data_IF_109052300554
#
_entry.id   IF_109052300554
#
_cell.length_a   1.000
_cell.length_b   1.000
_cell.length_c   1.000
_cell.angle_alpha   90.00
_cell.angle_beta   90.00
_cell.angle_gamma   90.00
#
_symmetry.space_group_name_H-M   'P 1'
#
loop_
_entity.id
_entity.type
_entity.pdbx_description
1 polymer ?
#
# COMPACT_ATOMS: atom_id res chain seq x y z
N UNK A 1 -0.97 16.65 -5.04
CA UNK A 1 0.23 17.14 -4.35
C UNK A 1 1.13 16.12 -5.46
N UNK A 2 2.18 17.43 -5.79
CA UNK A 2 3.80 17.12 -6.47
C UNK A 2 5.01 16.63 -5.11
N UNK A 3 5.64 16.11 -6.13
CA UNK A 3 6.96 14.97 -5.23
C UNK A 3 7.71 16.15 -5.00
N UNK A 4 8.24 16.60 -3.58
CA UNK A 4 9.13 17.01 -3.61
C UNK A 4 10.91 17.13 -4.27
N UNK A 5 10.93 15.44 -3.56
CA UNK A 5 12.43 14.62 -4.56
C UNK A 5 11.79 13.98 -5.38
N UNK A 6 12.65 13.90 -6.33
CA UNK A 6 12.58 13.23 -7.49
C UNK A 6 13.70 11.93 -7.26
N UNK A 7 12.80 10.65 -6.92
CA UNK A 7 13.79 9.29 -6.85
C UNK A 7 13.99 8.60 -8.00
N UNK A 8 13.84 8.86 -9.42
CA UNK A 8 14.19 8.18 -10.50
C UNK A 8 12.73 7.47 -11.38
N UNK A 9 12.96 6.54 -12.05
CA UNK A 9 12.00 5.74 -12.93
C UNK A 9 12.43 4.14 -12.40
N UNK A 10 11.28 3.65 -11.85
CA UNK A 10 11.38 2.64 -11.69
C UNK A 10 10.25 1.32 -12.16
N UNK A 11 10.52 0.77 -13.28
CA UNK A 11 9.52 0.07 -14.44
C UNK A 11 8.98 0.90 -14.82
N UNK A 12 9.50 2.06 -15.47
CA UNK A 12 9.19 3.25 -16.25
C UNK A 12 8.01 4.33 -16.11
N UNK A 13 7.67 3.57 -14.21
CA UNK A 13 7.00 4.97 -13.81
C UNK A 13 7.93 6.19 -12.74
N UNK A 14 7.40 7.26 -13.11
CA UNK A 14 8.14 8.10 -12.48
C UNK A 14 7.80 7.89 -10.47
N UNK A 15 9.17 7.88 -9.74
CA UNK A 15 9.10 7.96 -8.27
C UNK A 15 9.26 8.97 -7.72
N UNK A 16 8.50 9.70 -6.65
CA UNK A 16 8.97 10.39 -5.56
C UNK A 16 8.47 10.21 -4.51
N UNK A 17 8.73 11.45 -3.44
CA UNK A 17 8.59 11.19 -1.80
C UNK A 17 8.45 12.92 -1.72
N UNK A 18 7.32 12.86 -1.12
CA UNK A 18 6.94 14.37 -0.37
C UNK A 18 7.22 14.03 0.63
N UNK A 19 7.55 15.83 1.39
CA UNK A 19 8.32 15.66 2.77
C UNK A 19 7.94 15.83 4.09
N UNK A 20 6.30 15.60 3.71
CA UNK A 20 5.52 14.54 4.78
C UNK A 20 5.54 13.36 5.09
N UNK A 21 6.23 12.31 3.94
CA UNK A 21 6.75 11.20 4.44
C UNK A 21 7.50 11.19 5.72
N UNK A 22 8.52 11.93 5.95
CA UNK A 22 9.24 11.89 6.77
C UNK A 22 8.77 12.14 8.24
N UNK A 23 7.29 12.38 8.14
CA UNK A 23 6.49 12.13 9.20
C UNK A 23 6.08 10.82 9.56
N UNK A 24 6.27 9.96 8.78
CA UNK A 24 5.92 8.30 9.03
C UNK A 24 7.41 7.78 9.97
N UNK A 25 8.73 8.38 9.67
CA UNK A 25 9.79 8.43 10.12
C UNK A 25 9.63 8.74 11.37
N UNK A 26 9.29 10.11 11.41
CA UNK A 26 8.82 11.19 13.00
C UNK A 26 8.37 10.29 14.11
N UNK A 27 7.02 9.46 13.54
CA UNK A 27 6.18 8.47 14.27
C UNK A 27 6.55 7.74 14.68
N UNK A 28 7.10 6.56 13.82
CA UNK A 28 7.62 4.98 13.78
C UNK A 28 8.98 5.34 14.86
N UNK A 29 10.13 5.87 14.46
CA UNK A 29 11.24 5.59 14.99
C UNK A 29 10.95 6.21 16.76
N UNK A 30 10.71 7.17 17.46
CA UNK A 30 10.66 7.41 18.66
C UNK A 30 9.21 6.34 19.04
N UNK A 31 7.91 5.48 18.99
CA UNK A 31 7.09 4.87 18.87
C UNK A 31 7.36 3.14 19.30
N UNK A 32 8.61 2.84 18.59
CA UNK A 32 9.91 1.81 18.77
C UNK A 32 10.56 1.73 19.56
N UNK A 33 11.17 3.14 19.62
CA UNK A 33 12.71 3.10 20.18
C UNK A 33 12.60 3.66 21.62
N UNK A 34 11.23 4.21 22.07
CA UNK A 34 10.72 4.66 23.38
C UNK A 34 9.85 3.82 24.10
N UNK A 35 8.97 2.88 22.85
CA UNK A 35 7.54 1.92 23.44
C UNK A 35 8.03 0.72 23.06
N UNK A 36 8.12 0.13 21.66
CA UNK A 36 7.82 -1.22 21.66
C UNK A 36 9.01 -1.90 22.41
N UNK A 37 10.33 -1.28 22.05
CA UNK A 37 11.45 -2.21 22.17
C UNK A 37 12.07 -2.32 23.25
N UNK A 38 11.82 -1.14 24.10
CA UNK A 38 12.31 -0.99 25.68
C UNK A 38 11.48 -2.24 26.45
N UNK A 39 10.28 -1.91 25.97
CA UNK A 39 9.11 -2.96 26.81
C UNK A 39 9.55 -4.30 26.14
N UNK A 40 9.94 -5.22 25.14
CA UNK A 40 10.05 -6.41 24.87
C UNK A 40 11.49 -6.66 24.99
N UNK A 41 12.44 -5.73 25.14
CA UNK A 41 13.77 -6.25 25.23
C UNK A 41 14.57 -4.92 26.33
N UNK A 42 14.34 -5.15 27.35
CA UNK A 42 14.55 -4.34 28.21
C UNK A 42 16.40 -4.38 28.45
N UNK A 43 17.10 -3.33 28.90
CA UNK A 43 18.44 -3.48 29.20
C UNK A 43 19.47 -3.30 28.08
N UNK A 44 18.99 -3.36 26.97
CA UNK A 44 19.47 -2.84 25.36
C UNK A 44 19.77 -1.66 25.14
N UNK A 45 21.08 -0.99 24.53
CA UNK A 45 21.56 -0.08 24.73
C UNK A 45 20.93 0.94 23.90
N UNK A 46 20.54 2.67 23.76
CA UNK A 46 19.72 3.27 23.53
C UNK A 46 19.72 3.21 22.01
N UNK A 47 20.89 3.54 21.49
CA UNK A 47 21.04 3.51 20.15
C UNK A 47 21.13 2.34 19.65
N UNK A 48 21.02 1.45 20.08
CA UNK A 48 19.64 0.20 19.65
C UNK A 48 18.54 0.11 19.17
N UNK A 49 17.95 0.23 19.83
CA UNK A 49 16.64 0.93 19.75
C UNK A 49 16.13 2.14 18.61
N UNK A 50 16.94 3.30 18.90
CA UNK A 50 16.75 3.90 17.74
C UNK A 50 17.41 3.16 16.31
N UNK A 51 18.26 2.87 16.30
CA UNK A 51 18.81 2.46 14.99
C UNK A 51 17.80 1.29 14.28
N UNK A 52 17.44 0.89 15.31
CA UNK A 52 16.54 -0.07 14.66
C UNK A 52 15.43 -0.44 14.02
N UNK A 53 14.87 1.15 15.04
CA UNK A 53 13.51 2.21 14.91
C UNK A 53 13.54 3.00 13.82
N UNK A 54 14.65 3.30 13.42
CA UNK A 54 15.04 3.86 11.85
C UNK A 54 14.92 2.60 10.64
N UNK A 55 15.78 1.88 11.19
CA UNK A 55 15.65 0.47 9.85
C UNK A 55 13.97 0.04 9.70
N UNK A 56 13.31 0.12 10.66
CA UNK A 56 12.36 -0.22 10.38
C UNK A 56 11.41 0.69 10.01
N UNK A 57 11.58 1.88 10.06
CA UNK A 57 10.79 2.96 9.44
C UNK A 57 10.45 3.00 7.87
N UNK A 58 12.37 2.88 7.46
CA UNK A 58 12.65 2.52 5.88
C UNK A 58 12.10 1.93 5.76
N UNK A 59 12.79 0.34 5.54
CA UNK A 59 11.81 -0.66 6.01
C UNK A 59 10.67 -0.44 5.33
N UNK A 60 9.57 -0.02 6.37
CA UNK A 60 7.96 0.14 6.01
C UNK A 60 8.13 0.63 4.99
N UNK A 61 8.69 2.28 4.55
CA UNK A 61 8.60 3.15 3.70
C UNK A 61 8.68 2.41 2.31
N UNK A 62 9.74 1.33 2.25
CA UNK A 62 10.09 0.49 0.79
C UNK A 62 8.24 -0.13 0.31
N UNK A 63 8.20 -1.17 1.88
CA UNK A 63 6.62 -1.54 1.94
C UNK A 63 5.59 -0.98 1.42
N UNK A 64 5.13 0.51 2.29
CA UNK A 64 4.49 1.47 1.24
C UNK A 64 4.43 1.31 -0.36
N UNK A 65 5.92 1.68 -0.50
CA UNK A 65 6.14 2.55 -1.94
C UNK A 65 5.80 0.87 -2.84
N UNK A 66 6.35 -0.34 -2.38
CA UNK A 66 6.02 -1.50 -3.15
C UNK A 66 4.35 -1.87 -3.42
N UNK A 67 3.57 -1.47 -2.72
CA UNK A 67 2.30 -1.62 -2.62
C UNK A 67 1.91 -0.96 -3.35
N UNK A 68 1.67 0.61 -3.39
CA UNK A 68 1.82 1.60 -4.50
C UNK A 68 1.92 1.49 -5.65
N UNK A 69 3.77 0.79 -5.91
CA UNK A 69 3.76 0.39 -7.05
C UNK A 69 3.47 -0.93 -7.84
N UNK A 70 2.95 -1.97 -6.93
CA UNK A 70 2.14 -2.68 -7.98
C UNK A 70 0.82 -2.29 -8.49
N UNK A 71 0.10 -1.08 -7.93
CA UNK A 71 -1.06 -0.75 -8.32
C UNK A 71 -0.44 0.00 -9.93
N UNK A 72 0.58 0.49 -9.52
CA UNK A 72 0.74 1.33 -10.93
C UNK A 72 1.59 0.59 -12.07
N UNK A 73 2.35 -0.79 -11.82
CA UNK A 73 3.02 -1.96 -13.07
C UNK A 73 1.80 -2.46 -13.63
N UNK A 74 0.85 -2.96 -12.54
CA UNK A 74 -0.58 -3.76 -13.09
C UNK A 74 -1.27 -2.65 -13.86
N UNK A 75 -1.76 -1.45 -13.48
CA UNK A 75 -2.35 -0.65 -14.60
C UNK A 75 -1.76 -0.13 -15.68
N UNK A 76 -0.09 -0.11 -15.98
CA UNK A 76 0.17 0.18 -17.11
C UNK A 76 0.34 -1.16 -17.82
N UNK A 77 0.58 -2.21 -17.22
CA UNK A 77 0.39 -3.60 -17.81
C UNK A 77 -0.94 -3.74 -18.82
N UNK A 78 -1.83 -3.60 -17.75
CA UNK A 78 -3.34 -3.10 -18.48
C UNK A 78 -3.97 -1.97 -19.30
N UNK A 79 -2.46 -1.41 -19.47
CA UNK A 79 -2.81 -0.28 -20.49
C UNK A 79 -3.87 1.19 -19.94
N UNK A 80 -3.70 1.06 -18.47
CA UNK A 80 -3.79 2.32 -17.89
C UNK A 80 -3.08 3.18 -18.22
N UNK A 81 -2.86 4.11 -18.54
CA UNK A 81 -1.59 5.62 -18.39
C UNK A 81 -1.54 5.96 -16.59
N UNK A 82 -0.17 5.86 -16.77
CA UNK A 82 0.36 6.52 -15.15
C UNK A 82 1.37 7.69 -14.95
N UNK A 83 1.15 8.21 -14.59
CA UNK A 83 1.63 9.70 -14.04
C UNK A 83 3.16 9.33 -13.74
N UNK A 84 2.67 8.59 -12.45
CA UNK A 84 4.14 8.74 -11.43
C UNK A 84 3.45 8.04 -10.25
N UNK A 85 4.14 7.71 -9.42
CA UNK A 85 3.93 7.23 -7.94
C UNK A 85 4.95 8.28 -7.49
N UNK A 86 3.84 9.03 -5.64
CA UNK A 86 4.48 9.94 -5.28
C UNK A 86 4.39 9.62 -4.10
N UNK A 87 5.25 9.02 -2.63
CA UNK A 87 5.01 8.81 -1.33
C UNK A 87 4.36 10.03 -0.81
N UNK A 88 3.81 10.15 0.17
CA UNK A 88 3.16 10.88 1.16
C UNK A 88 2.86 10.33 2.87
N UNK A 89 2.38 11.02 3.57
CA UNK A 89 2.05 10.66 4.92
C UNK A 89 1.16 9.84 5.10
N UNK A 90 -0.29 9.62 4.26
CA UNK A 90 -0.93 8.58 4.29
C UNK A 90 -1.37 7.47 3.37
N UNK A 91 -0.16 7.06 2.98
CA UNK A 91 0.28 6.44 1.54
C UNK A 91 0.03 6.77 0.06
N UNK A 92 1.11 6.51 -0.71
CA UNK A 92 1.36 7.53 -2.13
C UNK A 92 0.55 6.99 -3.12
N UNK A 93 -0.09 7.93 -2.98
CA UNK A 93 -1.39 8.14 -4.25
C UNK A 93 -0.33 7.97 -5.51
N UNK A 94 -0.51 6.99 -6.20
CA UNK A 94 -0.53 6.72 -7.59
C UNK A 94 -1.03 7.65 -8.48
N UNK A 95 -0.66 8.41 -9.57
CA UNK A 95 -1.07 9.38 -10.40
C UNK A 95 -1.85 8.32 -11.39
N UNK A 96 -3.06 8.14 -11.25
CA UNK A 96 -3.16 7.27 -12.72
C UNK A 96 -3.79 8.34 -13.86
N UNK A 97 -3.59 8.60 -14.74
CA UNK A 97 -4.15 9.79 -16.24
C UNK A 97 -5.27 9.14 -16.88
N UNK A 98 -5.86 7.97 -16.59
CA UNK A 98 -6.96 7.27 -16.96
C UNK A 98 -7.16 6.15 -15.97
N UNK A 99 -9.15 5.83 -16.37
CA UNK A 99 -9.94 4.95 -15.90
C UNK A 99 -9.74 2.78 -16.24
N UNK A 100 -9.71 2.47 -15.39
CA UNK A 100 -9.98 1.11 -16.20
C UNK A 100 -10.85 1.03 -16.96
N UNK A 101 -10.93 0.30 -18.46
CA UNK A 101 -12.06 0.02 -19.22
C UNK A 101 -13.04 -0.90 -18.71
N UNK A 102 -12.29 -2.12 -17.94
CA UNK A 102 -13.20 -3.22 -18.14
C UNK A 102 -13.11 -3.06 -16.21
N UNK A 103 -14.20 -3.83 -15.76
CA UNK A 103 -14.37 -4.30 -14.29
C UNK A 103 -13.16 -4.75 -13.40
N UNK A 104 -12.64 -6.69 -14.74
CA UNK A 104 -11.50 -7.28 -14.34
C UNK A 104 -10.48 -6.37 -13.66
N UNK A 105 -9.95 -5.48 -15.02
CA UNK A 105 -8.92 -4.61 -14.63
C UNK A 105 -8.63 -3.58 -13.47
N UNK A 106 -10.12 -3.13 -13.17
CA UNK A 106 -10.34 -2.09 -12.10
C UNK A 106 -10.33 -3.47 -10.96
N UNK A 107 -10.74 -4.12 -10.74
CA UNK A 107 -10.55 -5.73 -9.31
C UNK A 107 -9.14 -5.48 -9.64
N UNK A 108 -8.47 -6.13 -10.81
CA UNK A 108 -7.02 -6.79 -10.33
C UNK A 108 -6.07 -5.01 -9.75
N UNK A 109 -6.08 -4.05 -10.79
CA UNK A 109 -5.09 -3.02 -10.17
C UNK A 109 -5.72 -2.82 -8.96
N UNK A 110 -6.84 -2.46 -8.43
CA UNK A 110 -7.48 -2.80 -6.89
C UNK A 110 -6.98 -3.56 -5.40
N UNK A 111 -7.17 -4.89 -6.15
CA UNK A 111 -6.84 -5.75 -5.44
C UNK A 111 -5.23 -5.89 -5.23
N UNK A 112 -4.19 -5.85 -6.26
CA UNK A 112 -2.82 -5.92 -5.52
C UNK A 112 -2.07 -5.16 -5.02
N UNK A 113 -2.29 -3.96 -4.52
CA UNK A 113 -1.97 -3.60 -3.43
C UNK A 113 -2.09 -4.29 -2.15
N UNK A 114 -2.97 -4.36 -1.60
CA UNK A 114 -3.49 -5.50 -0.28
C UNK A 114 -2.42 -6.75 -0.63
N UNK A 115 -2.56 -7.35 -1.99
CA UNK A 115 -2.18 -8.65 -1.79
C UNK A 115 -0.49 -8.46 -1.58
N UNK A 116 0.17 -7.00 -2.31
CA UNK A 116 1.34 -7.02 -2.17
C UNK A 116 2.06 -6.51 -0.69
N UNK A 117 1.26 -5.76 0.31
CA UNK A 117 1.05 -5.87 1.92
C UNK A 117 0.95 -7.43 2.02
N UNK A 118 -0.02 -8.11 1.87
CA UNK A 118 0.13 -9.37 2.63
C UNK A 118 1.07 -10.35 2.41
N UNK A 119 1.68 -10.56 1.10
CA UNK A 119 2.83 -11.10 0.60
C UNK A 119 4.16 -10.60 1.56
N UNK A 120 4.56 -9.23 1.50
CA UNK A 120 5.41 -8.37 2.78
C UNK A 120 5.00 -9.31 4.38
N UNK A 121 3.84 -9.48 4.52
CA UNK A 121 3.83 -9.53 5.95
C UNK A 121 4.06 -10.76 6.45
N UNK A 122 3.92 -12.02 5.63
CA UNK A 122 4.11 -13.50 5.09
C UNK A 122 5.55 -13.43 5.33
N UNK A 123 6.27 -12.93 4.27
CA UNK A 123 7.69 -12.64 3.93
C UNK A 123 8.31 -12.54 5.65
N UNK A 124 7.79 -11.29 5.88
CA UNK A 124 8.51 -10.68 7.04
C UNK A 124 8.64 -11.73 8.71
N UNK A 125 6.96 -12.36 8.58
CA UNK A 125 6.47 -13.53 9.21
C UNK A 125 7.81 -14.85 9.54
N UNK A 126 7.72 -15.24 7.87
CA UNK A 126 8.63 -16.28 8.01
C UNK A 126 10.63 -16.08 8.31
N UNK A 127 10.38 -14.88 7.75
CA UNK A 127 11.52 -14.15 8.54
C UNK A 127 11.91 -14.18 9.91
N UNK A 128 11.24 -13.49 10.28
CA UNK A 128 11.18 -13.39 12.40
C UNK A 128 11.50 -14.73 12.80
N UNK A 129 10.22 -15.73 12.13
CA UNK A 129 10.80 -16.97 12.65
C UNK A 129 11.96 -17.27 12.27
N UNK A 130 12.19 -17.85 11.01
CA UNK A 130 13.55 -18.18 10.85
C UNK A 130 14.79 -17.69 11.39
N UNK A 131 14.70 -16.00 11.96
CA UNK A 131 15.79 -15.54 12.93
C UNK A 131 15.76 -16.09 13.81
N UNK A 132 13.96 -16.33 14.66
CA UNK A 132 14.35 -16.90 15.63
C UNK A 132 14.85 -18.45 16.04
N UNK A 133 14.59 -18.96 15.31
CA UNK A 133 15.37 -20.53 14.94
C UNK A 133 16.60 -20.44 15.15
N UNK A 134 17.44 -19.33 14.18
CA UNK A 134 18.73 -19.35 14.08
C UNK A 134 19.55 -18.84 15.39
N UNK A 135 18.99 -18.68 16.64
CA UNK A 135 19.01 -17.53 17.79
C UNK A 135 19.59 -16.03 17.46
N UNK A 136 18.96 -15.61 16.49
CA UNK A 136 19.09 -14.02 16.23
C UNK A 136 18.91 -13.36 17.37
N UNK A 137 19.49 -12.33 17.26
CA UNK A 137 19.44 -11.18 18.70
C UNK A 137 17.97 -10.67 18.42
N UNK A 138 17.09 -10.98 19.76
CA UNK A 138 15.34 -10.90 20.10
C UNK A 138 15.20 -9.70 19.72
N UNK A 139 15.83 -8.58 19.42
CA UNK A 139 15.59 -7.02 19.63
C UNK A 139 15.42 -7.21 17.60
N UNK A 140 16.25 -7.87 17.32
CA UNK A 140 16.00 -7.85 15.50
C UNK A 140 15.29 -8.60 15.21
N UNK A 141 14.63 -10.31 15.96
CA UNK A 141 13.82 -10.50 15.72
C UNK A 141 12.36 -9.72 15.91
N UNK A 142 12.01 -8.98 17.31
CA UNK A 142 10.88 -8.30 17.11
C UNK A 142 10.93 -7.44 16.12
N UNK A 143 11.94 -6.42 15.67
CA UNK A 143 12.03 -5.50 14.40
C UNK A 143 11.28 -5.85 13.22
N UNK A 144 11.63 -7.35 13.16
CA UNK A 144 11.39 -7.88 12.29
C UNK A 144 9.72 -8.09 12.04
N UNK A 145 9.54 -8.65 12.97
CA UNK A 145 7.98 -8.83 13.50
C UNK A 145 7.03 -8.23 13.56
N UNK A 146 7.51 -6.59 13.61
CA UNK A 146 6.99 -5.74 13.64
C UNK A 146 6.90 -5.03 12.38
N UNK A 147 7.39 -5.32 11.69
CA UNK A 147 7.45 -5.12 9.84
C UNK A 147 6.64 -6.17 9.37
N UNK A 148 6.25 -6.76 9.62
CA UNK A 148 5.07 -8.09 9.72
C UNK A 148 3.83 -7.51 9.79
N UNK A 149 3.93 -7.28 11.17
CA UNK A 149 2.34 -7.05 11.77
C UNK A 149 2.03 -6.03 11.25
N UNK A 150 2.59 -4.42 10.72
CA UNK A 150 3.00 -3.45 10.17
C UNK A 150 1.82 -3.65 8.41
N UNK A 151 2.98 -4.53 7.62
CA UNK A 151 2.16 -4.92 6.39
C UNK A 151 0.92 -5.68 6.25
N UNK A 152 1.00 -6.50 7.59
CA UNK A 152 -0.68 -7.29 7.90
C UNK A 152 -1.94 -6.16 7.67
N UNK A 153 -1.53 -5.49 8.65
CA UNK A 153 -2.56 -4.05 8.95
C UNK A 153 -2.72 -3.12 7.73
N UNK A 154 -1.20 -2.64 6.88
CA UNK A 154 -2.02 -2.23 5.57
C UNK A 154 -2.60 -2.74 4.92
N UNK A 155 -2.54 -4.92 4.77
CA UNK A 155 -3.46 -5.12 3.65
C UNK A 155 -4.50 -5.37 4.32
N UNK A 156 -5.01 -5.28 5.43
CA UNK A 156 -6.23 -5.55 6.12
C UNK A 156 -7.06 -4.26 6.23
N UNK A 157 -6.03 -3.04 6.53
CA UNK A 157 -7.10 -2.03 6.76
C UNK A 157 -6.95 -1.58 4.64
N UNK A 158 -6.85 -1.65 3.55
CA UNK A 158 -6.40 -1.13 2.37
C UNK A 158 -7.47 -2.20 1.60
N UNK A 159 -8.11 -3.61 2.10
CA UNK A 159 -8.96 -4.37 2.21
C UNK A 159 -10.05 -4.30 2.13
N UNK A 160 -10.61 -3.32 3.31
CA UNK A 160 -11.51 -2.86 3.72
C UNK A 160 -12.34 -2.19 2.71
N UNK A 161 -14.24 -2.25 2.41
CA UNK A 161 -14.86 -2.12 1.86
C UNK A 161 -15.76 -0.60 1.77
N UNK A 162 -14.39 0.29 2.37
CA UNK A 162 -14.44 1.48 2.64
C UNK A 162 -13.89 2.51 1.30
N UNK A 163 -14.35 3.30 1.06
CA UNK A 163 -13.45 4.55 0.48
C UNK A 163 -12.53 5.35 1.52
N UNK A 164 -11.31 5.72 1.26
CA UNK A 164 -10.85 6.12 0.10
C UNK A 164 -10.32 4.41 -0.46
N UNK A 165 -10.03 3.73 0.71
CA UNK A 165 -9.21 2.44 0.40
C UNK A 165 -9.81 1.44 -0.13
N UNK A 166 -8.52 0.82 -1.29
CA UNK A 166 -8.65 0.02 -2.08
C UNK A 166 -9.54 -0.96 -1.88
N UNK A 167 -10.05 -1.41 -1.31
CA UNK A 167 -11.32 -2.84 -1.03
C UNK A 167 -12.58 -1.91 -1.01
N UNK A 168 -12.44 -0.54 -1.36
CA UNK A 168 -14.16 -0.12 -1.39
C UNK A 168 -13.68 0.18 -3.48
N UNK A 169 -12.36 0.33 -4.15
CA UNK A 169 -12.75 -0.22 -5.26
C UNK A 169 -12.56 -1.47 -6.20
N UNK A 170 -12.02 -2.20 -5.28
CA UNK A 170 -12.31 -3.81 -5.17
C UNK A 170 -13.89 -4.20 -5.27
N UNK A 171 -14.79 -3.59 -3.97
CA UNK A 171 -16.34 -3.90 -4.11
C UNK A 171 -17.32 -3.50 -5.07
N UNK A 172 -16.45 -1.90 -5.77
CA UNK A 172 -17.08 -1.37 -7.03
C UNK A 172 -16.80 -2.11 -8.51
N UNK A 173 -15.75 -2.65 -8.54
CA UNK A 173 -15.32 -3.41 -9.60
C UNK A 173 -15.96 -4.26 -9.51
N UNK A 174 -16.33 -5.48 -8.44
CA UNK A 174 -17.02 -6.62 -8.05
C UNK A 174 -18.27 -6.39 -8.58
N UNK A 175 -19.02 -4.87 -7.86
CA UNK A 175 -20.31 -5.07 -7.97
C UNK A 175 -20.94 -4.73 -9.74
N UNK A 176 -19.90 -4.00 -10.08
CA UNK A 176 -19.67 -3.40 -11.88
C UNK A 176 -19.50 -5.08 -12.61
N UNK A 177 -18.92 -5.86 -11.99
CA UNK A 177 -18.64 -7.29 -12.62
C UNK A 177 -20.15 -8.04 -12.45
N UNK A 178 -21.06 -7.57 -11.44
CA UNK A 178 -22.19 -8.62 -10.93
C UNK A 178 -23.45 -8.37 -11.88
N UNK A 179 -23.27 -6.37 -12.19
CA UNK A 179 -24.59 -5.58 -12.47
C UNK A 179 -24.70 -4.87 -13.83
N UNK A 180 -23.74 -5.51 -14.52
CA UNK A 180 -23.47 -5.07 -15.75
C UNK A 180 -23.27 -3.29 -15.99
N UNK A 181 -23.90 -2.86 -15.28
CA UNK A 181 -23.95 -1.05 -15.66
C UNK A 181 -22.60 0.09 -14.69
N UNK A 182 -22.06 0.81 -15.68
CA UNK A 182 -21.22 1.54 -14.48
C UNK A 182 -21.28 2.55 -13.94
N UNK A 183 -23.37 3.13 -14.39
CA UNK A 183 -23.84 4.04 -14.04
C UNK A 183 -25.26 3.39 -13.10
N UNK A 184 -25.14 4.25 -11.71
CA UNK A 184 -26.80 4.42 -11.59
C UNK A 184 -27.57 4.68 -10.25
N UNK A 185 -27.26 3.29 -9.50
CA UNK A 185 -27.83 2.63 -8.11
C UNK A 185 -27.17 2.76 -7.22
N UNK A 186 -25.46 2.68 -7.36
CA UNK A 186 -24.56 2.51 -6.08
C UNK A 186 -23.58 4.03 -6.39
N UNK A 187 -24.46 5.16 -6.94
CA UNK A 187 -23.59 6.69 -6.78
C UNK A 187 -24.45 7.83 -6.00
N UNK A 188 -25.46 6.89 -5.64
CA UNK A 188 -26.12 7.22 -3.96
C UNK A 188 -25.61 7.09 -2.67
N UNK A 189 -24.38 6.64 -2.56
CA UNK A 189 -23.46 6.45 -1.16
C UNK A 189 -22.84 8.03 -1.30
N UNK A 190 -22.48 8.84 -0.36
CA UNK A 190 -22.00 10.03 -0.54
C UNK A 190 -20.43 10.27 -0.75
N UNK A 191 -19.73 10.57 -1.78
CA UNK A 191 -18.47 10.48 -1.96
C UNK A 191 -18.23 11.82 -2.39
N UNK A 192 -16.83 12.48 -1.74
CA UNK A 192 -16.34 13.67 -2.72
C UNK A 192 -15.78 13.39 -4.02
N UNK A 193 -16.83 14.44 -5.15
CA UNK A 193 -16.49 14.57 -6.11
C UNK A 193 -15.42 14.72 -6.84
N UNK A 194 -15.13 13.99 -8.22
CA UNK A 194 -13.65 14.34 -8.89
C UNK A 194 -13.72 13.41 -9.71
N UNK A 195 -14.70 12.37 -10.57
CA UNK A 195 -14.82 11.82 -11.92
C UNK A 195 -15.90 12.06 -12.80
N UNK A 196 -16.18 12.95 -13.47
CA UNK A 196 -16.39 13.93 -14.24
C UNK A 196 -17.40 12.01 -15.22
N UNK A 197 -18.88 12.31 -15.44
CA UNK A 197 -19.54 11.43 -15.91
C UNK A 197 -19.37 10.91 -17.43
N UNK A 198 -18.40 9.66 -17.32
CA UNK A 198 -17.77 9.58 -18.68
C UNK A 198 -19.29 8.45 -19.07
N UNK A 199 -19.30 8.35 -19.94
CA UNK A 199 -20.40 7.98 -20.98
C UNK A 199 -20.62 6.84 -20.66
N UNK A 200 -21.96 5.75 -20.42
CA UNK A 200 -22.05 4.27 -20.19
C UNK A 200 -21.90 4.34 -21.72
N UNK A 201 -20.90 3.39 -21.58
CA UNK A 201 -20.26 2.10 -22.61
C UNK A 201 -20.69 1.18 -22.11
N UNK A 202 -21.25 0.58 -22.56
CA UNK A 202 -21.14 -1.19 -22.00
C UNK A 202 -20.12 -1.94 -22.76
N UNK A 203 -19.46 -2.43 -21.78
CA UNK A 203 -18.38 -3.04 -22.42
C UNK A 203 -18.72 -4.66 -22.14
N UNK A 204 -19.29 -5.37 -23.18
CA UNK A 204 -18.77 -6.88 -22.68
C UNK A 204 -18.11 -7.18 -21.88
N UNK A 205 -18.93 -8.17 -20.82
CA UNK A 205 -18.80 -9.10 -19.70
C UNK A 205 -17.79 -10.02 -20.51
N UNK A 206 -16.22 -9.67 -20.29
CA UNK A 206 -15.44 -11.01 -20.64
C UNK A 206 -15.22 -11.84 -19.06
N UNK A 207 -15.24 -13.26 -18.85
CA UNK A 207 -15.17 -13.50 -17.65
C UNK A 207 -13.75 -13.50 -16.89
N UNK A 208 -13.43 -12.89 -15.77
CA UNK A 208 -12.54 -12.79 -14.97
C UNK A 208 -11.49 -14.17 -14.92
N UNK A 209 -11.12 -14.24 -16.09
CA UNK A 209 -10.31 -15.94 -15.85
C UNK A 209 -8.75 -15.23 -17.02
#
# INVERSE_FOLDING_TARGET
MNATLRLGRIAGVRVGVHWSTLFIVLLVVPTLALGRFPQAYPGEPAWSYWGLGLVAALVFIVSLLAHDMAHAVVARRSGVAVDGVTLWMFGGGARLRGEARDPCTELRIAGVGPLTSLVAAVFFTGTAAWMAVLSAPGLAVECVGWLAAMNFVLAVFNALPAAPLDGGRVLRAYLWHRVGTRCGRLAALPWPAGTSAGSCSSPASRPCC
#
